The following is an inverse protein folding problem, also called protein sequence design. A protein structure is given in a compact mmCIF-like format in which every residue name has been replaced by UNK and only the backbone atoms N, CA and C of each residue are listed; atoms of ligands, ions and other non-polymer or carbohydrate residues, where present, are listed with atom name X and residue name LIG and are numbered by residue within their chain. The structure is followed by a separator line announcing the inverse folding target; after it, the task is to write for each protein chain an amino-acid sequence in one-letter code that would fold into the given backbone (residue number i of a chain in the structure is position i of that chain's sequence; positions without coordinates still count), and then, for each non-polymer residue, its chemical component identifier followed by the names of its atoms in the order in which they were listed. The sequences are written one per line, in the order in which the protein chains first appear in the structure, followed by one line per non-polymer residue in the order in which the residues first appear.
data_IF_462340633929
#
_entry.id   IF_462340633929
#
_cell.length_a   1.000
_cell.length_b   1.000
_cell.length_c   1.000
_cell.angle_alpha   90.00
_cell.angle_beta   90.00
_cell.angle_gamma   90.00
#
_symmetry.space_group_name_H-M   'P 1'
#
loop_
_entity.id
_entity.type
_entity.pdbx_description
1 polymer ?
#
# COMPACT_ATOMS: atom_id res chain seq x y z
N UNK A 1 -13.15 -2.96 3.79
CA UNK A 1 -11.62 -2.57 4.40
C UNK A 1 -10.84 -4.11 4.21
N UNK A 2 -9.95 -3.99 3.93
CA UNK A 2 -8.81 -5.01 3.62
C UNK A 2 -8.09 -5.37 4.80
N UNK A 3 -8.04 -6.20 5.61
CA UNK A 3 -6.63 -6.85 6.55
C UNK A 3 -6.02 -7.65 6.08
N UNK A 4 -4.48 -8.00 6.44
CA UNK A 4 -3.82 -8.98 6.04
C UNK A 4 -3.89 -9.71 6.91
N UNK A 5 -4.03 -10.95 7.19
CA UNK A 5 -3.56 -12.02 8.02
C UNK A 5 -2.01 -11.76 9.07
N UNK A 6 -2.14 -11.84 10.46
CA UNK A 6 -0.78 -11.68 10.60
C UNK A 6 -0.20 -12.31 10.82
N UNK A 7 -0.73 -13.70 10.68
CA UNK A 7 0.56 -15.07 10.89
C UNK A 7 1.45 -15.01 9.47
N UNK A 8 0.58 -14.69 8.51
CA UNK A 8 0.98 -14.75 6.89
C UNK A 8 2.03 -13.19 6.66
N UNK A 9 2.01 -12.65 7.22
CA UNK A 9 2.50 -11.07 7.25
C UNK A 9 3.52 -11.33 7.55
N UNK A 10 3.57 -11.71 8.82
CA UNK A 10 4.71 -11.83 9.60
C UNK A 10 5.86 -12.78 9.15
N UNK A 11 4.90 -13.74 8.14
CA UNK A 11 6.19 -15.33 7.52
C UNK A 11 6.59 -14.66 6.63
N UNK A 12 5.84 -13.42 5.48
CA UNK A 12 6.16 -13.00 4.55
C UNK A 12 7.23 -11.92 4.82
N UNK A 13 7.24 -11.26 5.87
CA UNK A 13 8.51 -10.38 6.30
C UNK A 13 9.43 -10.70 6.93
N UNK A 14 9.29 -11.98 7.23
CA UNK A 14 10.65 -12.53 7.79
C UNK A 14 11.34 -13.38 6.47
N UNK A 15 11.19 -13.25 5.20
CA UNK A 15 11.51 -13.94 4.55
C UNK A 15 12.35 -13.47 3.80
N UNK A 16 13.60 -13.98 3.42
CA UNK A 16 14.43 -13.55 2.88
C UNK A 16 14.85 -12.74 1.51
N UNK A 17 13.64 -12.75 0.58
CA UNK A 17 13.39 -12.22 -0.39
C UNK A 17 13.14 -10.68 0.19
N UNK A 18 11.88 -10.92 1.13
CA UNK A 18 11.14 -9.56 1.42
C UNK A 18 12.49 -9.16 2.04
N UNK A 19 13.24 -9.19 3.21
CA UNK A 19 14.43 -8.93 4.03
C UNK A 19 15.64 -8.34 2.80
N UNK A 20 15.44 -8.89 1.39
CA UNK A 20 16.35 -8.31 0.40
C UNK A 20 16.23 -7.09 -0.19
N UNK A 21 14.88 -7.12 -0.59
CA UNK A 21 14.15 -6.12 -1.25
C UNK A 21 14.02 -4.79 -0.57
N UNK A 22 13.65 -4.99 0.99
CA UNK A 22 13.47 -3.75 1.89
C UNK A 22 15.05 -3.24 2.71
N UNK A 23 15.91 -3.88 2.48
CA UNK A 23 16.88 -3.63 2.60
C UNK A 23 17.35 -2.37 1.21
N UNK A 24 17.64 -3.02 0.22
CA UNK A 24 18.03 -2.28 -1.06
C UNK A 24 16.57 -1.00 -1.45
N UNK A 25 15.35 -1.09 -0.95
CA UNK A 25 14.90 0.33 -0.99
C UNK A 25 15.31 1.68 0.14
N UNK A 26 15.90 0.82 0.96
CA UNK A 26 16.33 1.52 2.14
C UNK A 26 17.65 2.14 2.14
N UNK A 27 18.56 1.44 1.72
CA UNK A 27 19.73 1.72 1.33
C UNK A 27 19.72 2.49 -0.06
N UNK A 28 18.67 2.78 -1.05
CA UNK A 28 18.72 3.30 -2.19
C UNK A 28 17.84 4.62 -1.48
N UNK A 29 17.08 4.51 -0.22
CA UNK A 29 16.67 5.72 -0.24
C UNK A 29 17.93 6.66 0.67
N UNK A 30 18.67 6.06 1.26
CA UNK A 30 19.82 6.44 2.27
C UNK A 30 20.50 7.14 1.32
N UNK A 31 21.16 6.46 0.05
CA UNK A 31 21.63 7.09 -0.89
C UNK A 31 21.39 8.96 -1.00
N UNK A 32 19.82 8.52 -1.61
CA UNK A 32 18.92 9.00 -2.38
C UNK A 32 19.28 10.91 -1.03
N UNK A 33 19.04 10.87 -0.11
CA UNK A 33 19.26 11.77 0.95
C UNK A 33 20.16 12.05 1.35
N UNK A 34 21.45 11.17 1.71
CA UNK A 34 22.88 11.71 1.23
C UNK A 34 23.08 12.69 0.21
N UNK A 35 22.60 12.34 -1.17
CA UNK A 35 23.25 13.12 -2.20
C UNK A 35 22.20 14.60 -2.47
N UNK A 36 21.20 14.63 -1.51
CA UNK A 36 20.34 15.92 -1.34
C UNK A 36 20.95 16.73 0.01
N UNK A 37 21.24 16.49 0.65
CA UNK A 37 22.37 17.01 1.50
C UNK A 37 23.45 17.42 1.23
N UNK A 38 24.09 16.64 0.52
CA UNK A 38 25.58 18.01 -0.21
C UNK A 38 24.99 18.27 -1.31
N UNK A 39 23.88 18.89 -1.71
CA UNK A 39 23.12 19.92 -2.29
C UNK A 39 22.55 20.89 -2.06
N UNK A 40 22.54 21.01 -0.36
CA UNK A 40 22.49 21.79 0.43
C UNK A 40 20.36 21.83 -0.01
N UNK A 41 19.90 20.82 -0.13
CA UNK A 41 18.26 20.33 -0.08
C UNK A 41 18.13 19.76 1.23
N UNK A 42 17.81 20.53 2.44
CA UNK A 42 17.03 20.00 2.90
C UNK A 42 15.44 19.81 3.01
N UNK A 43 14.75 18.76 3.80
CA UNK A 43 13.27 18.34 3.45
C UNK A 43 13.24 17.38 4.40
N UNK A 44 11.89 17.72 4.49
CA UNK A 44 11.30 16.37 5.60
C UNK A 44 11.39 14.78 5.58
N UNK A 45 12.27 13.91 6.16
CA UNK A 45 12.58 12.66 5.39
C UNK A 45 11.64 11.52 6.93
N UNK A 46 10.67 12.71 7.71
CA UNK A 46 10.26 11.83 8.78
C UNK A 46 9.20 11.05 7.77
N UNK A 47 8.28 11.31 6.66
CA UNK A 47 7.51 10.54 6.44
C UNK A 47 8.20 9.85 4.96
N UNK A 48 8.95 9.35 4.91
CA UNK A 48 9.83 8.38 4.40
C UNK A 48 9.99 7.14 5.04
N UNK A 49 10.36 7.09 6.52
CA UNK A 49 10.60 5.81 7.07
C UNK A 49 9.19 4.75 7.18
N UNK A 50 8.16 5.64 7.64
CA UNK A 50 6.67 4.39 7.32
C UNK A 50 6.18 4.55 5.69
N UNK A 51 6.44 5.10 4.99
CA UNK A 51 6.62 4.33 3.70
C UNK A 51 7.65 3.71 2.79
N UNK A 52 8.80 3.42 4.08
CA UNK A 52 10.04 2.84 3.07
C UNK A 52 9.42 0.94 3.74
N UNK A 53 8.40 0.64 4.67
CA UNK A 53 7.72 -0.59 5.58
C UNK A 53 7.74 -1.50 4.26
N UNK A 54 8.21 -2.37 4.20
CA UNK A 54 8.20 -3.59 3.34
C UNK A 54 6.48 -4.11 2.91
N UNK A 55 5.67 -3.90 4.87
CA UNK A 55 4.08 -4.05 4.50
C UNK A 55 3.61 -2.88 4.02
N UNK A 56 3.89 -1.99 3.91
CA UNK A 56 3.26 -0.42 3.48
C UNK A 56 3.36 -0.63 1.85
N UNK A 57 4.43 -0.97 1.52
CA UNK A 57 5.08 -0.89 -0.29
C UNK A 57 4.20 -2.10 -0.73
N UNK A 58 4.03 -3.37 -0.23
CA UNK A 58 3.16 -4.46 -0.63
C UNK A 58 1.38 -4.05 -0.78
N UNK A 59 1.27 -3.31 0.65
CA UNK A 59 -0.64 -3.12 0.30
C UNK A 59 -1.05 -2.07 0.04
N UNK A 60 0.14 -1.01 -0.70
CA UNK A 60 0.34 0.09 -1.66
C UNK A 60 0.33 -0.43 -3.23
N UNK A 61 0.65 -1.49 -3.34
CA UNK A 61 1.51 -1.77 -4.69
C UNK A 61 0.13 -2.82 -5.12
N UNK A 62 -0.57 -3.40 -4.08
CA UNK A 62 -1.74 -4.67 -3.86
C UNK A 62 -2.89 -3.82 -4.61
N UNK A 63 -2.88 -2.19 -3.58
CA UNK A 63 -4.10 -1.80 -3.98
C UNK A 63 -4.34 -0.91 -5.26
N UNK A 64 -2.83 -0.95 -6.10
CA UNK A 64 -2.95 -0.24 -6.98
C UNK A 64 -2.90 -1.75 -8.02
N UNK A 65 -3.12 -2.64 -8.02
CA UNK A 65 -2.73 -3.77 -8.71
C UNK A 65 -4.56 -3.89 -8.42
N UNK A 66 -5.48 -4.22 -7.68
CA UNK A 66 -6.66 -4.01 -7.39
C UNK A 66 -7.40 -2.96 -8.10
N UNK A 67 -7.35 -1.75 -7.93
CA UNK A 67 -7.61 -0.79 -8.11
C UNK A 67 -7.70 -0.70 -10.14
N UNK A 68 -6.68 -1.20 -10.74
CA UNK A 68 -6.70 -1.22 -12.12
C UNK A 68 -7.68 -2.28 -12.43
N UNK A 69 -7.72 -3.89 -12.00
CA UNK A 69 -8.44 -4.43 -12.63
C UNK A 69 -9.99 -3.93 -11.99
N UNK A 70 -10.52 -3.34 -11.20
CA UNK A 70 -11.54 -2.45 -10.80
C UNK A 70 -12.01 -1.51 -12.12
N UNK A 71 -10.79 -0.83 -12.48
CA UNK A 71 -10.88 0.37 -13.82
C UNK A 71 -11.30 -0.81 -14.75
N UNK A 72 -10.87 -1.65 -14.99
CA UNK A 72 -11.40 -2.36 -16.14
C UNK A 72 -12.84 -3.08 -16.49
N UNK A 73 -13.17 -3.45 -15.54
CA UNK A 73 -14.06 -4.12 -14.97
C UNK A 73 -15.68 -3.14 -14.91
N UNK A 74 -15.43 -2.16 -14.16
CA UNK A 74 -16.60 -1.27 -13.37
C UNK A 74 -16.57 0.08 -14.28
N UNK A 75 -15.91 0.50 -15.19
CA UNK A 75 -15.70 1.57 -16.22
C UNK A 75 -15.48 2.61 -15.58
N UNK A 76 -14.80 2.51 -14.19
CA UNK A 76 -14.43 3.48 -13.41
C UNK A 76 -13.19 3.90 -13.56
N UNK A 77 -12.10 5.38 -14.28
CA UNK A 77 -11.10 5.64 -14.03
C UNK A 77 -10.30 5.61 -12.66
N UNK A 78 -9.86 4.66 -13.16
CA UNK A 78 -8.46 4.61 -12.31
C UNK A 78 -8.23 5.74 -11.69
N UNK A 79 -8.56 6.83 -12.16
CA UNK A 79 -8.43 8.44 -11.36
C UNK A 79 -9.16 8.64 -9.90
N UNK A 80 -10.90 8.04 -10.38
CA UNK A 80 -11.48 8.31 -9.28
C UNK A 80 -11.75 7.34 -8.37
N UNK A 81 -10.49 6.64 -8.06
CA UNK A 81 -10.33 5.32 -7.02
C UNK A 81 -9.13 5.97 -5.98
N UNK A 82 -9.09 5.74 -5.15
CA UNK A 82 -8.19 6.78 -4.21
C UNK A 82 -8.07 4.78 -3.31
N UNK A 83 -6.51 5.32 -2.78
CA UNK A 83 -6.62 4.24 -1.66
C UNK A 83 -6.28 5.16 -0.32
N UNK A 84 -5.90 4.34 0.93
CA UNK A 84 -5.73 4.70 2.25
C UNK A 84 -4.94 2.96 2.75
N UNK A 85 -3.79 3.55 2.85
CA UNK A 85 -3.02 2.47 3.69
C UNK A 85 -2.76 2.55 4.91
N UNK A 86 -3.40 1.64 5.70
CA UNK A 86 -2.80 1.98 7.05
C UNK A 86 -1.78 0.65 7.81
N UNK A 87 -0.50 1.58 7.96
CA UNK A 87 0.32 0.79 9.27
C UNK A 87 0.53 1.11 9.96
N UNK A 88 0.17 0.64 11.23
CA UNK A 88 -0.05 1.36 12.51
C UNK A 88 1.65 0.84 13.07
N UNK A 89 2.27 1.34 14.28
CA UNK A 89 3.65 1.49 14.69
C UNK A 89 3.97 -0.34 14.85
N UNK A 90 5.01 -0.49 14.76
CA UNK A 90 5.75 -1.67 15.18
C UNK A 90 5.58 -1.50 17.09
N UNK A 91 5.15 -2.40 17.92
CA UNK A 91 4.99 -2.41 19.31
C UNK A 91 6.00 -3.72 19.63
N UNK A 92 6.47 -3.76 20.07
CA UNK A 92 7.71 -5.19 20.98
C UNK A 92 6.10 -6.36 21.07
N UNK A 93 6.47 -7.55 20.64
CA UNK A 93 5.59 -8.16 21.12
C UNK A 93 4.22 -8.60 20.23
N UNK A 94 4.05 -7.16 19.24
CA UNK A 94 2.93 -7.11 18.89
C UNK A 94 2.61 -7.93 17.26
N UNK A 95 2.01 -8.73 16.86
CA UNK A 95 1.88 -9.13 15.70
C UNK A 95 2.30 -7.61 14.65
N UNK A 96 2.84 -7.86 13.25
CA UNK A 96 2.53 -6.80 12.46
C UNK A 96 1.16 -6.60 11.69
N UNK A 97 0.79 -5.43 11.56
CA UNK A 97 -0.61 -5.65 11.07
C UNK A 97 -0.54 -4.45 9.71
N UNK A 98 -1.27 -4.62 8.72
CA UNK A 98 -1.35 -4.07 7.24
C UNK A 98 -2.71 -3.85 7.13
N UNK A 99 -3.75 -2.78 6.62
CA UNK A 99 -4.92 -3.14 5.64
C UNK A 99 -5.09 -1.82 4.77
N UNK A 100 -5.97 -1.76 4.18
CA UNK A 100 -5.90 -1.39 2.53
C UNK A 100 -7.69 -0.94 2.95
N UNK A 101 -7.83 0.53 2.22
CA UNK A 101 -8.71 0.81 1.75
C UNK A 101 -8.88 1.83 0.59
N UNK A 102 -10.08 0.74 -0.33
CA UNK A 102 -10.03 1.37 -1.74
C UNK A 102 -11.55 2.13 -1.82
N UNK A 103 -11.17 3.21 -2.07
CA UNK A 103 -12.66 4.11 -2.16
C UNK A 103 -12.51 5.13 -3.15
N UNK A 104 -13.75 5.43 -3.80
CA UNK A 104 -14.02 6.44 -4.52
C UNK A 104 -14.12 7.57 -3.71
N UNK A 105 -13.20 9.07 -4.64
CA UNK A 105 -13.27 9.92 -4.38
C UNK A 105 -13.71 11.05 -5.81
N UNK A 106 -14.12 11.26 -6.41
CA UNK A 106 -15.06 11.91 -7.46
C UNK A 106 -16.39 12.32 -6.54
N UNK A 107 -16.47 13.84 -7.12
CA UNK A 107 -17.83 14.40 -6.59
C UNK A 107 -18.90 14.41 -7.34
N UNK A 108 -18.89 13.05 -8.60
CA UNK A 108 -19.83 13.46 -9.94
C UNK A 108 -20.66 12.58 -9.60
N UNK A 109 -21.81 12.82 -9.76
CA UNK A 109 -23.12 11.76 -10.12
C UNK A 109 -23.29 10.80 -10.87
N UNK A 110 -21.72 9.97 -11.08
CA UNK A 110 -21.94 9.13 -12.48
C UNK A 110 -21.51 7.55 -11.19
N UNK A 111 -22.50 7.05 -11.61
CA UNK A 111 -22.76 5.26 -10.85
C UNK A 111 -22.88 5.07 -9.65
N UNK A 112 -24.36 4.53 -9.26
CA UNK A 112 -24.47 3.54 -8.10
C UNK A 112 -23.32 2.99 -7.72
N UNK A 113 -22.97 3.19 -6.24
CA UNK A 113 -21.75 2.39 -5.56
C UNK A 113 -22.11 0.65 -5.97
N UNK A 114 -23.08 0.21 -7.04
CA UNK A 114 -22.61 -1.01 -7.21
C UNK A 114 -22.08 -1.78 -7.53
N UNK A 115 -21.63 -1.45 -8.61
CA UNK A 115 -20.21 -1.93 -9.44
C UNK A 115 -19.39 -2.36 -8.34
N UNK A 116 -18.64 -1.40 -7.42
CA UNK A 116 -17.59 -1.56 -6.41
C UNK A 116 -17.98 -3.06 -5.69
N UNK A 117 -19.48 -2.33 -5.37
CA UNK A 117 -20.17 -3.64 -4.34
C UNK A 117 -20.10 -5.06 -5.02
N UNK A 118 -20.38 -5.29 -6.15
CA UNK A 118 -20.22 -6.56 -6.78
C UNK A 118 -18.76 -6.78 -7.01
N UNK A 119 -17.79 -6.08 -7.09
CA UNK A 119 -16.71 -6.68 -7.27
C UNK A 119 -16.10 -7.04 -6.10
N UNK A 120 -16.49 -6.48 -5.03
CA UNK A 120 -16.45 -7.13 -3.53
C UNK A 120 -16.66 -8.46 -3.73
N UNK A 121 -18.08 -9.22 -4.17
CA UNK A 121 -17.85 -10.49 -3.88
C UNK A 121 -17.29 -11.29 -4.84
N UNK A 122 -16.67 -11.01 -5.70
CA UNK A 122 -15.88 -11.52 -6.71
C UNK A 122 -14.15 -11.56 -6.06
N UNK A 123 -13.68 -10.50 -5.16
CA UNK A 123 -12.63 -10.11 -4.65
C UNK A 123 -12.31 -11.59 -3.55
N UNK A 124 -13.44 -12.12 -2.92
CA UNK A 124 -13.24 -13.37 -1.78
C UNK A 124 -13.07 -14.70 -2.85
N UNK A 125 -13.37 -14.73 -4.53
CA UNK A 125 -12.77 -15.62 -5.16
C UNK A 125 -11.73 -16.06 -6.11
N UNK A 126 -11.26 -14.75 -5.86
CA UNK A 126 -9.49 -14.51 -6.47
C UNK A 126 -8.63 -14.55 -5.34
N UNK A 127 -9.23 -13.87 -4.49
CA UNK A 127 -8.23 -14.65 -3.08
C UNK A 127 -8.21 -15.72 -2.57
#
# INVERSE_FOLDING_TARGET
FLTFDPAALQSWLSSPATLARARTLNEGTSAWVRARRQRGLEGDLKSLGERLRAEYVMAHSLAHALMTEVALDCGYPASSLKERVYVPPRSPGEPPRAGLLIYTASAGTQGTLGGLVEVTRRFASIL
#
